data_IF_906945415566
#
_entry.id   IF_906945415566
#
_cell.length_a   1.000
_cell.length_b   1.000
_cell.length_c   1.000
_cell.angle_alpha   90.00
_cell.angle_beta   90.00
_cell.angle_gamma   90.00
#
_symmetry.space_group_name_H-M   'P 1'
#
loop_
_entity.id
_entity.type
_entity.pdbx_description
1 polymer ?
#
# COMPACT_ATOMS: atom_id res chain seq x y z
N UNK A 1 -12.48 3.38 -8.23
CA UNK A 1 -12.71 2.02 -7.43
C UNK A 1 -12.61 1.73 -6.46
N UNK A 2 -13.67 1.38 -5.95
CA UNK A 2 -12.91 0.52 -4.65
C UNK A 2 -12.06 -0.29 -4.57
N UNK A 3 -11.39 -0.61 -3.68
CA UNK A 3 -10.16 -1.41 -2.90
C UNK A 3 -10.79 -2.03 -1.94
N UNK A 4 -10.37 -3.27 -1.60
CA UNK A 4 -11.33 -4.28 -0.37
C UNK A 4 -9.98 -5.13 0.63
N UNK A 5 -10.07 -5.16 1.29
CA UNK A 5 -9.17 -5.72 2.65
C UNK A 5 -10.30 -6.52 3.46
N UNK A 6 -10.80 -8.14 2.79
CA UNK A 6 -11.52 -9.07 3.36
C UNK A 6 -11.04 -9.05 4.71
N UNK A 7 -10.27 -8.74 5.13
CA UNK A 7 -9.69 -8.83 6.89
C UNK A 7 -9.69 -7.35 7.19
N UNK A 8 -9.69 -6.27 6.86
CA UNK A 8 -10.05 -5.01 7.34
C UNK A 8 -11.17 -4.54 7.63
N UNK A 9 -11.85 -4.18 6.47
CA UNK A 9 -13.18 -3.28 5.83
C UNK A 9 -14.06 -4.40 4.93
N UNK A 10 -14.15 -5.56 5.07
CA UNK A 10 -14.89 -6.61 4.43
C UNK A 10 -16.04 -6.00 3.47
N UNK A 11 -16.37 -5.16 3.40
CA UNK A 11 -17.79 -4.67 2.76
C UNK A 11 -17.52 -3.06 2.04
N UNK A 12 -16.61 -1.89 3.18
CA UNK A 12 -17.05 -0.59 2.52
C UNK A 12 -15.45 -0.52 2.00
N UNK A 13 -14.62 -1.07 2.49
CA UNK A 13 -13.27 -0.95 1.02
C UNK A 13 -12.77 1.05 0.93
N UNK A 14 -11.94 1.02 0.30
CA UNK A 14 -11.44 2.89 0.33
C UNK A 14 -11.71 2.95 -1.15
N UNK A 15 -11.77 3.99 -1.42
CA UNK A 15 -11.47 4.35 -2.82
C UNK A 15 -9.98 4.47 -2.77
N UNK A 16 -9.97 3.56 -4.47
CA UNK A 16 -8.07 3.25 -5.05
C UNK A 16 -7.77 4.92 -5.36
N UNK A 17 -6.63 4.97 -4.30
CA UNK A 17 -5.81 6.25 -4.65
C UNK A 17 -5.20 6.19 -5.90
N UNK A 18 -5.05 7.43 -6.65
CA UNK A 18 -4.82 7.54 -8.05
C UNK A 18 -3.37 8.21 -7.48
N UNK A 19 -2.18 7.62 -7.32
CA UNK A 19 -1.22 8.20 -7.07
C UNK A 19 -0.07 8.00 -8.44
N UNK A 20 0.46 9.14 -8.54
CA UNK A 20 1.62 8.65 -9.98
C UNK A 20 2.38 7.75 -9.06
N UNK A 21 3.44 7.25 -10.04
CA UNK A 21 4.27 5.98 -10.06
C UNK A 21 5.58 7.15 -9.25
N UNK A 22 6.31 8.55 -8.87
CA UNK A 22 6.91 8.85 -8.11
C UNK A 22 6.54 8.76 -6.58
N UNK A 23 5.13 9.06 -6.25
CA UNK A 23 4.23 9.50 -5.30
C UNK A 23 4.34 8.12 -4.59
N UNK A 24 4.07 7.04 -5.32
CA UNK A 24 3.93 5.57 -4.81
C UNK A 24 5.13 4.90 -4.11
N UNK A 25 6.24 5.75 -5.05
CA UNK A 25 7.84 5.09 -5.11
C UNK A 25 8.35 6.33 -3.26
N UNK A 26 7.94 7.35 -3.18
CA UNK A 26 8.12 8.09 -2.13
C UNK A 26 6.97 7.50 -0.78
N UNK A 27 5.89 6.95 -0.88
CA UNK A 27 5.28 6.75 0.20
C UNK A 27 5.93 5.07 0.19
N UNK A 28 6.04 4.69 -0.03
CA UNK A 28 7.19 3.31 0.15
C UNK A 28 8.42 3.51 1.28
N UNK A 29 9.24 4.19 0.53
CA UNK A 29 10.11 4.73 1.00
C UNK A 29 9.89 4.92 2.52
N UNK A 30 8.82 6.26 2.52
CA UNK A 30 8.79 7.07 3.49
C UNK A 30 8.53 5.85 4.78
N UNK A 31 7.32 4.71 4.12
CA UNK A 31 6.67 4.11 4.53
C UNK A 31 7.25 2.92 5.35
N UNK A 32 8.20 1.97 4.89
CA UNK A 32 9.57 1.75 4.70
C UNK A 32 10.43 1.98 6.09
N UNK A 33 10.42 3.06 6.43
CA UNK A 33 11.24 3.90 7.22
C UNK A 33 10.48 4.29 8.56
N UNK A 34 9.66 4.99 8.22
CA UNK A 34 8.35 5.35 9.62
C UNK A 34 6.68 5.64 8.72
N UNK A 35 6.08 4.77 9.19
CA UNK A 35 4.69 4.52 9.12
C UNK A 35 4.20 5.84 9.17
N UNK A 36 4.12 6.51 10.45
CA UNK A 36 3.92 7.68 11.01
C UNK A 36 4.09 8.49 10.32
N UNK A 37 5.13 8.85 9.25
CA UNK A 37 5.46 10.06 8.22
C UNK A 37 4.32 9.61 7.11
N UNK A 38 4.11 8.37 6.69
CA UNK A 38 3.82 8.05 5.50
C UNK A 38 2.19 8.62 5.88
N UNK A 39 1.72 8.13 6.54
CA UNK A 39 0.01 8.61 7.00
C UNK A 39 -0.48 9.93 7.63
N UNK A 40 0.81 11.02 7.95
CA UNK A 40 1.20 12.04 7.85
C UNK A 40 1.04 12.40 6.67
N UNK A 41 2.17 12.19 5.64
CA UNK A 41 2.00 12.99 4.28
C UNK A 41 0.65 12.82 3.50
N UNK A 42 0.10 11.38 3.62
CA UNK A 42 -1.51 11.30 3.17
C UNK A 42 -2.51 11.86 3.55
N UNK A 43 -2.30 12.35 4.49
CA UNK A 43 -3.41 13.70 4.98
C UNK A 43 -3.24 15.23 4.76
N UNK A 44 -2.15 15.42 4.63
CA UNK A 44 -1.80 16.54 4.69
C UNK A 44 -1.46 16.83 2.98
N UNK A 45 -1.05 15.46 1.99
CA UNK A 45 -0.81 15.70 0.50
C UNK A 45 -2.32 15.84 0.08
N UNK A 46 -2.90 15.07 0.50
CA UNK A 46 -3.71 14.15 -0.11
C UNK A 46 -5.21 14.38 0.54
N UNK A 47 -5.25 15.30 1.67
CA UNK A 47 -6.46 15.60 2.00
C UNK A 47 -6.98 14.05 2.83
N UNK A 48 -6.60 12.75 2.98
CA UNK A 48 -7.35 11.74 3.55
C UNK A 48 -7.53 11.83 4.84
N UNK A 49 -8.54 11.25 5.16
CA UNK A 49 -9.21 10.88 6.10
C UNK A 49 -7.82 9.92 6.88
N UNK A 50 -8.06 10.13 8.37
CA UNK A 50 -7.29 9.18 8.90
C UNK A 50 -6.98 7.93 8.87
N UNK A 51 -8.75 7.56 9.01
CA UNK A 51 -9.12 6.36 8.20
C UNK A 51 -8.14 5.20 7.36
N UNK A 52 -8.63 6.32 6.16
CA UNK A 52 -8.12 5.96 5.10
C UNK A 52 -6.34 5.65 4.81
N UNK A 53 -5.95 6.97 5.52
CA UNK A 53 -4.11 7.26 5.31
C UNK A 53 -3.48 5.69 5.63
N UNK A 54 -4.18 5.47 7.31
CA UNK A 54 -3.93 4.44 7.98
C UNK A 54 -4.02 2.91 7.06
N UNK A 55 -5.61 2.97 6.77
CA UNK A 55 -5.71 1.66 5.92
C UNK A 55 -4.19 1.91 4.42
N UNK A 56 -4.26 2.73 3.81
CA UNK A 56 -3.55 2.69 3.01
C UNK A 56 -1.50 2.28 3.23
N UNK A 57 -1.28 2.90 4.32
CA UNK A 57 -0.04 2.40 5.01
C UNK A 57 0.34 1.19 5.40
N UNK A 58 -1.08 0.67 5.97
CA UNK A 58 -0.95 -0.51 6.58
C UNK A 58 -0.79 -2.12 5.65
N UNK A 59 -1.35 -1.87 4.23
CA UNK A 59 -1.55 -2.36 3.12
C UNK A 59 0.11 -2.16 1.95
N UNK A 60 0.74 -1.39 2.15
CA UNK A 60 1.88 -0.84 1.11
C UNK A 60 2.91 -2.14 1.51
N UNK A 61 3.67 -2.75 0.63
CA UNK A 61 4.15 -3.88 0.68
C UNK A 61 5.54 -3.43 0.72
N UNK A 62 6.21 -3.58 2.12
CA UNK A 62 7.98 -3.74 2.66
C UNK A 62 8.80 -4.17 1.70
N UNK A 63 7.89 -5.08 0.77
CA UNK A 63 9.24 -5.58 -0.30
C UNK A 63 7.85 -6.08 -1.25
N UNK A 64 8.08 -5.93 -2.56
CA UNK A 64 7.48 -5.84 -3.55
C UNK A 64 7.51 -7.35 -3.47
N UNK A 65 6.27 -7.68 -4.23
CA UNK A 65 6.26 -9.54 -4.90
C UNK A 65 5.72 -10.06 -3.00
N UNK A 66 5.80 -9.49 -2.06
CA UNK A 66 5.45 -10.37 -0.91
C UNK A 66 4.64 -9.43 -0.07
N UNK A 67 3.41 -10.53 0.64
CA UNK A 67 2.52 -10.37 0.98
C UNK A 67 2.83 -9.80 2.87
N UNK A 68 2.75 -8.15 3.14
CA UNK A 68 2.90 -8.32 4.51
C UNK A 68 2.11 -8.70 5.23
N UNK A 69 0.62 -9.67 5.46
CA UNK A 69 0.54 -10.49 6.58
C UNK A 69 1.10 -12.12 6.64
N UNK A 70 0.99 -12.41 5.29
CA UNK A 70 1.41 -13.98 5.80
C UNK A 70 2.73 -13.93 4.86
N UNK A 71 3.86 -12.89 4.25
CA UNK A 71 4.99 -13.27 3.53
C UNK A 71 4.90 -14.35 2.50
N UNK A 72 3.43 -14.19 2.10
CA UNK A 72 4.08 -15.21 0.52
C UNK A 72 4.51 -14.27 -0.76
N UNK A 73 5.61 -14.87 -1.40
CA UNK A 73 6.52 -14.00 -2.10
C UNK A 73 6.08 -14.03 -3.76
N UNK A 74 5.24 -14.22 -4.22
CA UNK A 74 4.48 -14.66 -5.84
C UNK A 74 3.61 -13.70 -5.64
N UNK A 75 3.18 -12.50 -5.23
CA UNK A 75 2.36 -11.84 -5.37
C UNK A 75 2.55 -11.06 -6.86
N UNK A 76 1.57 -10.95 -8.11
CA UNK A 76 1.61 -10.85 -9.18
C UNK A 76 0.51 -9.45 -9.79
N UNK A 77 0.95 -8.70 -9.93
CA UNK A 77 0.05 -7.16 -10.40
C UNK A 77 -0.10 -6.13 -8.93
N UNK A 78 -0.48 -4.85 -8.92
CA UNK A 78 -0.25 -3.78 -7.93
C UNK A 78 -0.99 -3.47 -7.25
N UNK A 79 -2.52 -3.89 -7.14
CA UNK A 79 -3.39 -4.03 -6.30
C UNK A 79 -4.04 -4.84 -6.51
N UNK A 80 -3.65 -5.61 -5.06
CA UNK A 80 -3.87 -7.16 -4.95
C UNK A 80 -4.63 -8.33 -3.66
N UNK A 81 -4.99 -8.96 -3.68
CA UNK A 81 -5.61 -9.68 -2.63
C UNK A 81 -4.31 -10.72 -2.69
N UNK A 82 -3.83 -10.92 -1.16
CA UNK A 82 -3.10 -12.08 -1.52
C UNK A 82 -3.83 -13.49 -1.32
N UNK A 83 -3.22 -14.29 -2.35
CA UNK A 83 -3.85 -15.88 -2.82
C UNK A 83 -3.84 -16.73 -1.68
N UNK A 84 -2.73 -16.59 -0.70
CA UNK A 84 -2.91 -17.09 0.45
C UNK A 84 -3.03 -16.71 1.50
N UNK A 85 -3.39 -15.76 1.91
CA UNK A 85 -4.51 -15.44 2.52
C UNK A 85 -5.38 -14.52 2.83
N UNK A 86 -5.99 -13.46 1.79
CA UNK A 86 -6.91 -12.82 1.27
C UNK A 86 -6.41 -11.69 1.21
N UNK A 87 -5.48 -11.35 2.65
CA UNK A 87 -4.77 -9.91 2.97
C UNK A 87 -4.98 -9.17 1.89
N UNK A 88 -5.09 -7.68 1.39
CA UNK A 88 -4.95 -6.93 0.36
C UNK A 88 -3.38 -6.56 0.75
N UNK A 89 -2.70 -5.91 -0.82
CA UNK A 89 -1.78 -5.64 -0.43
C UNK A 89 -1.82 -4.63 -1.94
N UNK A 90 -1.06 -3.05 -1.46
CA UNK A 90 -0.68 -2.24 -2.57
C UNK A 90 1.04 -2.88 -2.73
N UNK A 91 0.98 -3.51 -3.73
CA UNK A 91 1.90 -4.14 -4.38
C UNK A 91 2.80 -2.96 -5.36
N UNK A 92 3.15 -1.79 -4.92
CA UNK A 92 3.83 -1.08 -5.80
C UNK A 92 5.39 -1.73 -6.23
N UNK A 93 5.28 -1.96 -7.50
CA UNK A 93 6.72 -2.46 -8.25
C UNK A 93 8.04 -1.10 -7.83
N UNK A 94 8.44 -1.42 -6.28
CA UNK A 94 9.77 -0.15 -6.58
C UNK A 94 10.87 -0.65 -8.00
N UNK A 95 11.25 0.23 -8.64
CA UNK A 95 12.10 0.15 -9.76
C UNK A 95 13.45 0.73 -8.18
N UNK A 96 14.02 0.00 -8.12
CA UNK A 96 15.40 0.40 -7.52
C UNK A 96 15.66 1.71 -7.96
N UNK A 97 16.27 2.45 -7.67
CA UNK A 97 17.10 3.71 -8.09
C UNK A 97 18.38 2.89 -8.61
N UNK A 98 18.43 2.72 -10.03
CA UNK A 98 19.45 2.44 -10.68
C UNK A 98 20.73 3.49 -10.37
N UNK A 99 21.58 3.13 -9.77
CA UNK A 99 22.74 4.81 -9.60
C UNK A 99 23.53 5.09 -10.96
N UNK A 100 22.95 6.31 -11.47
CA UNK A 100 24.02 6.28 -12.50
C UNK A 100 24.83 6.75 -12.16
#
# INVERSE_FOLDING_TARGET
MKIQCPKCLPKEGIERPDFSTSEKDKLSEMVKNNPMKGMMYLREQHMLSLHDAKYIVLHINEKTGHCNRCNFDNLKGEYINCPKCGAFNFNWMYKPQENI
#
